data_IF_589407109099
#
_entry.id   IF_589407109099
#
_cell.length_a   1.000
_cell.length_b   1.000
_cell.length_c   1.000
_cell.angle_alpha   90.00
_cell.angle_beta   90.00
_cell.angle_gamma   90.00
#
_symmetry.space_group_name_H-M   'P 1'
#
loop_
_entity.id
_entity.type
_entity.pdbx_description
1 polymer ?
#
# COMPACT_ATOMS: atom_id res chain seq x y z
N UNK A 1 -5.75 -49.84 36.83
CA UNK A 1 -5.50 -47.91 36.69
C UNK A 1 -5.05 -47.98 34.87
N UNK A 2 -5.92 -46.95 34.96
CA UNK A 2 -6.15 -46.44 33.61
C UNK A 2 -4.89 -45.66 32.70
N UNK A 3 -4.38 -46.04 31.72
CA UNK A 3 -3.35 -45.74 30.68
C UNK A 3 -4.27 -44.74 30.20
N UNK A 4 -3.67 -43.54 31.18
CA UNK A 4 -4.19 -42.41 29.94
C UNK A 4 -3.44 -42.00 28.98
N UNK A 5 -3.99 -42.38 27.87
CA UNK A 5 -3.25 -41.85 26.34
C UNK A 5 -3.38 -40.22 26.76
N UNK A 6 -2.63 -39.53 26.57
CA UNK A 6 -2.40 -38.28 25.93
C UNK A 6 -3.22 -38.14 24.75
N UNK A 7 -4.85 -38.09 24.87
CA UNK A 7 -4.99 -37.80 23.37
C UNK A 7 -4.33 -36.73 22.59
N UNK A 8 -3.79 -36.88 21.80
CA UNK A 8 -3.49 -36.24 20.92
C UNK A 8 -4.51 -35.51 20.07
N UNK A 9 -5.17 -33.95 20.48
CA UNK A 9 -6.15 -33.34 20.29
C UNK A 9 -5.69 -33.38 18.36
N UNK A 10 -6.92 -34.29 17.76
CA UNK A 10 -6.56 -34.09 16.46
C UNK A 10 -6.97 -32.45 15.69
N UNK A 11 -6.29 -31.81 15.72
CA UNK A 11 -7.37 -30.63 15.02
C UNK A 11 -7.31 -30.66 13.83
N UNK A 12 -8.29 -30.18 13.03
CA UNK A 12 -8.45 -30.19 11.33
C UNK A 12 -8.38 -28.95 11.16
N UNK A 13 -7.58 -28.71 9.82
CA UNK A 13 -7.57 -27.78 8.84
C UNK A 13 -9.14 -26.63 8.68
N UNK A 14 -10.15 -27.51 8.60
CA UNK A 14 -11.25 -27.42 8.28
C UNK A 14 -11.94 -26.51 9.51
N UNK A 15 -11.36 -26.16 10.51
CA UNK A 15 -11.73 -25.92 12.01
C UNK A 15 -11.25 -24.30 11.72
N UNK A 16 -10.26 -24.08 10.96
CA UNK A 16 -10.20 -23.34 10.24
C UNK A 16 -10.52 -22.33 9.13
N UNK A 17 -11.28 -23.01 7.95
CA UNK A 17 -11.37 -22.87 7.08
C UNK A 17 -12.61 -21.40 7.03
N UNK A 18 -13.06 -20.61 7.74
CA UNK A 18 -13.77 -19.46 7.94
C UNK A 18 -12.38 -18.54 8.05
N UNK A 19 -11.40 -18.78 8.77
CA UNK A 19 -10.18 -18.01 8.57
C UNK A 19 -9.45 -17.90 7.08
N UNK A 20 -9.10 -18.89 6.76
CA UNK A 20 -8.71 -18.90 5.27
C UNK A 20 -9.41 -18.19 4.31
N UNK A 21 -10.70 -18.52 4.06
CA UNK A 21 -12.05 -17.46 3.50
C UNK A 21 -11.72 -16.02 3.71
N UNK A 22 -11.60 -15.42 5.27
CA UNK A 22 -10.95 -14.58 5.48
C UNK A 22 -10.04 -13.70 5.23
N UNK A 23 -9.04 -14.52 4.83
CA UNK A 23 -7.24 -14.33 4.73
C UNK A 23 -7.80 -14.52 2.97
N UNK A 24 -8.02 -15.25 2.03
CA UNK A 24 -8.54 -14.83 1.09
C UNK A 24 -8.90 -13.21 0.83
N UNK A 25 -10.00 -13.21 1.17
CA UNK A 25 -10.93 -11.96 1.03
C UNK A 25 -9.77 -10.66 1.52
N UNK A 26 -9.02 -10.60 2.78
CA UNK A 26 -8.14 -9.57 3.27
C UNK A 26 -7.55 -8.89 1.85
N UNK A 27 -6.53 -10.61 1.38
CA UNK A 27 -5.37 -10.43 0.07
C UNK A 27 -5.81 -10.09 -1.37
N UNK A 28 -7.16 -10.01 -1.49
CA UNK A 28 -8.01 -9.64 -2.37
C UNK A 28 -8.19 -7.93 -2.87
N UNK A 29 -8.49 -7.19 -1.30
CA UNK A 29 -8.52 -6.28 -1.19
C UNK A 29 -7.52 -5.02 -1.39
N UNK A 30 -6.36 -5.55 -1.03
CA UNK A 30 -5.49 -4.44 -2.02
C UNK A 30 -5.71 -4.10 -3.24
N UNK A 31 -5.79 -5.52 -4.15
CA UNK A 31 -6.05 -5.48 -5.93
C UNK A 31 -7.08 -4.55 -5.95
N UNK A 32 -8.29 -4.43 -4.85
CA UNK A 32 -9.08 -3.62 -5.25
C UNK A 32 -8.82 -1.64 -4.75
N UNK A 33 -8.35 -1.89 -3.51
CA UNK A 33 -8.18 -0.51 -3.22
C UNK A 33 -6.62 0.17 -3.10
N UNK A 34 -5.89 -0.23 -4.41
CA UNK A 34 -4.81 0.34 -5.18
C UNK A 34 -5.07 2.03 -4.91
N UNK A 35 -6.03 2.57 -5.17
CA UNK A 35 -6.14 3.79 -5.37
C UNK A 35 -5.83 4.70 -3.66
N UNK A 36 -6.47 3.80 -2.78
CA UNK A 36 -6.29 4.47 -1.13
C UNK A 36 -5.14 4.36 -0.66
N UNK A 37 -4.12 3.27 -1.54
CA UNK A 37 -2.52 3.98 -0.97
C UNK A 37 -1.82 5.30 -1.58
N UNK A 38 -2.42 5.88 -2.25
CA UNK A 38 -2.16 7.01 -2.92
C UNK A 38 -2.57 8.33 -2.22
N UNK A 39 -2.33 8.38 -0.29
CA UNK A 39 -2.50 9.18 0.01
C UNK A 39 -2.31 10.62 -0.16
N UNK A 40 -1.30 10.94 -0.12
CA UNK A 40 -0.13 12.23 -0.45
C UNK A 40 -0.77 13.53 -1.24
N UNK A 41 -1.16 12.54 -2.69
CA UNK A 41 -1.08 13.64 -3.86
C UNK A 41 -2.72 14.61 -3.16
N UNK A 42 -3.16 14.94 -2.79
CA UNK A 42 -4.47 15.67 -2.32
C UNK A 42 -3.75 17.16 -1.95
N UNK A 43 -3.04 17.29 -0.93
CA UNK A 43 -2.69 18.40 -0.19
C UNK A 43 -1.65 18.79 -1.13
N UNK A 44 -0.55 18.02 -1.93
CA UNK A 44 0.32 18.41 -2.96
C UNK A 44 -0.17 19.36 -3.89
N UNK A 45 -1.45 18.33 -4.52
CA UNK A 45 -2.25 19.23 -5.94
C UNK A 45 -2.32 20.87 -5.40
N UNK A 46 -3.26 20.53 -4.48
CA UNK A 46 -3.71 22.05 -3.76
C UNK A 46 -2.73 22.75 -3.72
N UNK A 47 -1.31 23.11 -3.05
CA UNK A 47 -0.10 23.54 -2.86
C UNK A 47 -0.02 24.19 -4.36
N UNK A 48 0.04 23.10 -4.92
CA UNK A 48 0.44 23.46 -6.73
C UNK A 48 -0.40 24.44 -7.55
N UNK A 49 -1.96 24.65 -7.09
CA UNK A 49 -2.57 24.97 -7.75
C UNK A 49 -2.46 26.50 -6.92
N UNK A 50 -2.19 26.87 -5.74
CA UNK A 50 -1.65 27.86 -5.11
C UNK A 50 -1.05 28.65 -5.43
N UNK A 51 0.08 27.57 -5.72
CA UNK A 51 1.26 28.71 -6.59
C UNK A 51 0.97 29.16 -7.63
N UNK A 52 0.40 28.32 -8.50
CA UNK A 52 0.20 28.91 -9.87
C UNK A 52 -0.38 30.39 -10.21
N UNK A 53 -1.90 30.07 -9.18
CA UNK A 53 -2.35 31.33 -9.07
C UNK A 53 -1.37 32.91 -8.67
N UNK A 54 -0.87 32.68 -7.43
CA UNK A 54 0.45 33.29 -7.12
C UNK A 54 1.61 33.78 -7.98
N UNK A 55 2.03 33.03 -9.10
CA UNK A 55 2.61 33.36 -10.20
C UNK A 55 2.21 34.17 -11.28
N UNK A 56 0.69 33.45 -11.21
CA UNK A 56 0.23 34.14 -12.46
C UNK A 56 -0.54 36.14 -11.77
N UNK A 57 -0.45 36.11 -10.89
CA UNK A 57 -0.39 37.35 -10.48
C UNK A 57 0.78 37.85 -9.91
N UNK A 58 2.10 37.28 -10.01
CA UNK A 58 3.40 38.06 -10.29
C UNK A 58 3.86 38.70 -11.80
N UNK A 59 3.47 37.96 -12.36
CA UNK A 59 3.38 37.88 -14.19
C UNK A 59 3.55 39.39 -14.40
N UNK A 60 2.40 39.66 -13.57
CA UNK A 60 2.05 41.11 -14.28
C UNK A 60 2.87 42.38 -13.41
N UNK A 61 3.35 42.21 -12.89
CA UNK A 61 3.93 43.03 -11.40
C UNK A 61 6.14 42.56 -12.28
N UNK A 62 6.37 41.51 -12.17
CA UNK A 62 7.59 41.40 -12.87
C UNK A 62 7.76 39.91 -13.60
N UNK A 63 8.13 40.01 -14.83
CA UNK A 63 7.72 39.04 -15.89
C UNK A 63 9.22 37.67 -15.76
N UNK A 64 10.48 38.90 -15.39
CA UNK A 64 11.41 37.69 -15.31
C UNK A 64 11.66 36.44 -14.34
N UNK A 65 11.64 36.96 -13.05
CA UNK A 65 11.43 36.60 -11.72
C UNK A 65 9.26 35.33 -12.08
N UNK A 66 8.84 35.17 -12.81
CA UNK A 66 7.76 34.74 -12.98
C UNK A 66 7.65 33.76 -13.74
N UNK A 67 9.12 34.03 -14.74
CA UNK A 67 9.33 32.97 -15.84
C UNK A 67 10.42 31.84 -15.36
N UNK A 68 10.82 31.93 -14.13
CA UNK A 68 12.11 31.15 -13.59
C UNK A 68 10.87 30.37 -12.56
N UNK A 69 10.10 30.77 -12.23
CA UNK A 69 9.30 30.72 -10.52
C UNK A 69 8.24 29.10 -11.34
N UNK A 70 8.09 29.86 -12.99
CA UNK A 70 7.58 28.82 -13.58
C UNK A 70 7.62 27.44 -14.01
N UNK A 71 9.24 27.46 -14.43
CA UNK A 71 9.94 26.83 -14.70
C UNK A 71 10.28 25.58 -13.75
N UNK A 72 10.52 26.23 -12.65
CA UNK A 72 10.91 25.03 -11.24
C UNK A 72 9.36 24.70 -10.70
N UNK A 73 7.85 25.13 -11.10
CA UNK A 73 6.62 25.04 -10.53
C UNK A 73 6.82 24.00 -12.03
N UNK A 74 7.01 23.60 -13.21
CA UNK A 74 6.77 22.27 -13.91
C UNK A 74 7.77 21.39 -13.74
N UNK A 75 8.70 21.95 -13.21
CA UNK A 75 9.85 20.41 -13.21
C UNK A 75 9.35 19.92 -11.40
N UNK A 76 8.73 20.58 -10.93
CA UNK A 76 8.24 19.55 -9.23
C UNK A 76 6.88 18.95 -10.07
N UNK A 77 5.91 19.24 -11.06
CA UNK A 77 4.93 18.49 -11.02
C UNK A 77 5.54 17.59 -12.51
N UNK A 78 6.84 17.27 -13.11
CA UNK A 78 6.97 16.31 -13.80
C UNK A 78 7.69 15.61 -12.74
N UNK A 79 8.36 15.52 -11.66
CA UNK A 79 8.79 14.94 -10.94
C UNK A 79 8.02 14.00 -10.06
N UNK A 80 6.36 15.02 -9.57
CA UNK A 80 5.52 14.29 -9.00
C UNK A 80 4.90 13.02 -10.00
N UNK A 81 4.98 13.12 -11.64
CA UNK A 81 5.00 12.31 -12.33
C UNK A 81 5.35 11.01 -12.66
N UNK A 82 6.82 11.44 -12.31
CA UNK A 82 8.02 9.73 -12.17
C UNK A 82 7.54 9.37 -10.82
N UNK A 83 7.09 10.10 -9.80
CA UNK A 83 7.15 9.47 -8.65
C UNK A 83 5.94 8.57 -8.25
N UNK A 84 4.75 9.38 -8.85
CA UNK A 84 3.24 8.28 -8.93
C UNK A 84 3.44 7.18 -9.97
N UNK A 85 4.50 7.38 -10.58
CA UNK A 85 4.60 6.25 -12.16
C UNK A 85 5.30 4.85 -11.21
N UNK A 86 6.44 5.63 -10.09
CA UNK A 86 7.38 4.50 -9.44
C UNK A 86 6.10 3.68 -8.62
N UNK A 87 5.86 4.98 -7.70
CA UNK A 87 4.29 4.06 -6.66
C UNK A 87 3.53 3.62 -7.40
N UNK A 88 3.25 3.14 -8.37
CA UNK A 88 2.43 2.43 -8.89
C UNK A 88 2.62 1.32 -9.46
N UNK A 89 3.74 0.96 -9.74
CA UNK A 89 4.63 -0.03 -10.10
C UNK A 89 4.60 -1.24 -8.50
N UNK A 90 5.13 -0.14 -7.34
CA UNK A 90 5.44 -0.88 -5.91
C UNK A 90 3.79 -1.00 -5.64
N UNK A 91 2.92 -0.68 -5.70
CA UNK A 91 1.05 -1.01 -5.63
C UNK A 91 0.61 -1.98 -6.55
N UNK A 92 1.53 -2.14 -7.95
CA UNK A 92 0.97 -3.26 -8.75
C UNK A 92 1.95 -4.92 -7.98
N UNK A 93 3.46 -4.39 -7.65
CA UNK A 93 4.18 -5.83 -6.98
C UNK A 93 3.33 -6.10 -5.83
N UNK A 94 3.04 -5.60 -5.04
CA UNK A 94 2.28 -5.03 -3.46
C UNK A 94 1.14 -5.92 -3.68
N UNK A 95 0.16 -6.02 -4.57
CA UNK A 95 -1.25 -6.49 -5.04
C UNK A 95 -0.65 -7.74 -5.79
N UNK A 96 0.17 -8.28 -6.45
CA UNK A 96 0.63 -9.28 -6.95
C UNK A 96 0.81 -10.18 -6.01
N UNK A 97 1.87 -9.62 -5.10
CA UNK A 97 2.34 -10.90 -3.80
C UNK A 97 0.88 -11.28 -3.02
N UNK A 98 0.12 -9.71 -2.77
CA UNK A 98 -1.12 -10.88 -1.86
C UNK A 98 -2.25 -11.32 -2.39
N UNK A 99 -2.52 -11.02 -4.02
CA UNK A 99 -3.31 -11.72 -4.81
C UNK A 99 -2.58 -13.76 -4.74
N UNK A 100 -1.31 -13.69 -4.52
CA UNK A 100 -0.86 -14.89 -4.35
C UNK A 100 -1.09 -15.66 -3.36
N UNK A 101 -0.54 -15.20 -2.12
CA UNK A 101 -1.20 -15.61 -0.79
C UNK A 101 -2.23 -15.55 -0.35
N UNK A 102 -3.80 -14.86 -1.76
CA UNK A 102 -4.47 -15.23 -1.67
C UNK A 102 -5.63 -16.22 -1.81
N UNK A 103 -4.58 -16.74 -3.35
CA UNK A 103 -4.85 -18.22 -4.00
C UNK A 103 -4.03 -18.92 -3.23
N UNK A 104 -3.34 -18.95 -2.29
CA UNK A 104 -2.57 -20.26 -1.76
C UNK A 104 -3.63 -20.55 -0.49
N UNK A 105 -4.40 -19.48 0.29
CA UNK A 105 -5.56 -19.16 0.76
C UNK A 105 -6.58 -20.13 0.79
N UNK A 106 -7.00 -19.87 -0.63
CA UNK A 106 -7.95 -20.51 -1.13
C UNK A 106 -8.00 -21.94 -1.41
N UNK A 107 -6.34 -22.16 -1.89
CA UNK A 107 -5.93 -23.38 -2.04
C UNK A 107 -5.92 -24.30 -0.27
N UNK A 108 -5.71 -23.52 0.34
CA UNK A 108 -5.90 -24.50 1.39
C UNK A 108 -7.19 -24.63 2.12
N UNK A 109 -7.77 -23.82 1.94
CA UNK A 109 -9.60 -23.96 2.01
C UNK A 109 -10.18 -24.96 1.47
N UNK A 110 -9.69 -24.98 0.20
CA UNK A 110 -10.25 -26.07 -0.27
C UNK A 110 -9.77 -27.47 -0.11
N UNK A 111 -8.91 -27.47 0.26
CA UNK A 111 -7.69 -29.01 0.94
C UNK A 111 -8.37 -29.00 2.12
N UNK A 112 -8.96 -28.07 2.46
CA UNK A 112 -9.35 -28.31 4.22
C UNK A 112 -10.63 -29.18 4.10
N UNK A 113 -11.41 -28.50 2.91
CA UNK A 113 -12.62 -29.21 2.43
C UNK A 113 -12.66 -30.31 2.30
N UNK A 114 -11.56 -31.23 1.52
CA UNK A 114 -11.81 -32.36 0.87
C UNK A 114 -11.08 -33.52 2.05
N UNK A 115 -9.46 -33.31 2.62
CA UNK A 115 -8.78 -33.65 3.43
C UNK A 115 -9.25 -33.46 5.22
N UNK A 116 -9.75 -34.51 5.19
CA UNK A 116 -9.73 -33.65 7.21
C UNK A 116 -8.86 -34.84 7.61
N UNK A 117 -7.66 -35.13 7.31
CA UNK A 117 -6.95 -35.84 8.33
C UNK A 117 -6.02 -34.80 9.53
N UNK A 118 -5.71 -35.42 10.49
CA UNK A 118 -5.31 -34.77 11.64
C UNK A 118 -3.99 -33.82 11.53
N UNK A 119 -4.14 -32.46 11.40
CA UNK A 119 -3.07 -31.92 11.01
C UNK A 119 -2.56 -31.45 12.56
N UNK A 120 -0.96 -31.19 12.93
CA UNK A 120 -1.10 -30.78 14.42
C UNK A 120 -1.34 -29.44 14.60
N UNK A 121 -1.75 -29.14 15.81
CA UNK A 121 -2.06 -27.54 16.06
C UNK A 121 -1.30 -26.83 15.84
N UNK A 122 -0.01 -26.86 15.98
CA UNK A 122 0.58 -25.63 15.09
C UNK A 122 1.29 -25.18 14.15
N UNK A 123 0.78 -26.00 13.34
CA UNK A 123 1.07 -26.92 11.84
C UNK A 123 -0.40 -25.83 10.51
N UNK A 124 -1.36 -26.03 11.42
CA UNK A 124 -2.40 -25.79 11.03
C UNK A 124 -2.91 -24.07 11.12
N UNK A 125 -2.45 -24.06 12.89
CA UNK A 125 -2.20 -22.06 13.14
C UNK A 125 -1.09 -21.95 11.96
N UNK A 126 -0.14 -22.19 11.96
CA UNK A 126 0.90 -21.34 11.46
C UNK A 126 0.48 -21.26 9.85
N UNK A 127 -0.09 -22.18 9.21
CA UNK A 127 -0.87 -21.97 8.21
C UNK A 127 -1.67 -21.03 7.79
N UNK A 128 -2.68 -20.71 8.61
CA UNK A 128 -3.27 -19.77 8.63
C UNK A 128 -3.38 -18.13 9.21
N UNK A 129 -1.97 -18.29 10.27
CA UNK A 129 -1.22 -17.05 10.36
C UNK A 129 -0.95 -15.99 9.39
N UNK A 130 -0.10 -17.30 8.90
CA UNK A 130 1.03 -16.34 7.71
C UNK A 130 0.38 -15.72 6.22
N UNK A 131 -1.27 -16.34 6.35
CA UNK A 131 -2.07 -15.77 5.20
C UNK A 131 -1.99 -14.61 5.51
N UNK A 132 -2.41 -14.04 6.57
CA UNK A 132 -2.71 -12.40 7.17
C UNK A 132 -1.55 -11.54 7.18
N UNK A 133 -0.47 -11.61 7.28
CA UNK A 133 0.60 -10.87 7.38
C UNK A 133 0.83 -10.47 5.69
N UNK A 134 0.46 -10.72 4.77
CA UNK A 134 1.14 -10.05 3.54
C UNK A 134 0.45 -8.80 3.39
N UNK A 135 -1.31 -8.63 3.97
CA UNK A 135 -1.74 -7.36 4.00
C UNK A 135 -1.22 -6.05 4.43
N UNK A 136 -1.07 -6.36 5.44
CA UNK A 136 -0.42 -5.47 6.45
C UNK A 136 0.94 -4.89 6.27
N UNK A 137 1.73 -5.78 5.82
CA UNK A 137 3.15 -5.68 5.22
C UNK A 137 3.23 -4.62 4.36
N UNK A 138 2.18 -5.39 2.90
CA UNK A 138 2.29 -4.58 1.91
C UNK A 138 1.66 -2.99 1.91
N UNK A 139 0.78 -2.53 2.78
CA UNK A 139 0.23 -1.67 3.47
C UNK A 139 1.71 -0.72 3.74
N UNK A 140 2.04 -1.55 4.96
CA UNK A 140 3.20 -0.34 5.61
C UNK A 140 4.07 -0.25 4.42
N UNK A 141 4.79 -0.99 3.25
CA UNK A 141 5.89 -0.62 2.62
C UNK A 141 5.53 0.33 1.22
N UNK A 142 4.12 0.51 1.24
CA UNK A 142 3.66 1.31 0.66
C UNK A 142 3.60 2.65 0.88
N UNK A 143 3.29 2.64 2.13
CA UNK A 143 2.94 3.59 2.96
C UNK A 143 4.51 4.51 3.51
N UNK A 144 5.41 3.58 3.47
CA UNK A 144 6.95 4.23 4.14
C UNK A 144 7.16 4.53 2.53
N UNK A 145 7.16 4.08 1.37
CA UNK A 145 7.56 4.05 0.09
C UNK A 145 7.20 5.55 -0.22
N UNK A 146 5.54 5.73 -0.35
CA UNK A 146 5.00 6.90 -0.54
C UNK A 146 5.22 8.61 0.20
N UNK A 147 5.44 8.22 1.82
CA UNK A 147 6.44 9.00 2.71
C UNK A 147 8.00 9.76 2.36
N UNK A 148 8.59 8.69 1.80
CA UNK A 148 9.94 8.73 1.24
C UNK A 148 10.39 9.62 -0.10
N UNK A 149 9.44 9.06 -0.92
CA UNK A 149 9.25 9.59 -2.21
C UNK A 149 8.92 10.88 -2.62
N UNK A 150 7.77 11.31 -1.54
CA UNK A 150 7.10 12.66 -1.93
C UNK A 150 7.74 14.01 -1.09
N UNK A 151 8.89 12.98 0.00
CA UNK A 151 9.66 14.19 1.04
C UNK A 151 10.21 15.02 0.41
N UNK A 152 11.03 14.91 -0.73
CA UNK A 152 11.80 15.81 -1.34
C UNK A 152 11.37 16.49 -2.74
N UNK A 153 9.88 16.58 -2.50
CA UNK A 153 8.77 17.46 -3.65
C UNK A 153 8.27 17.87 -2.74
N UNK A 154 7.78 17.66 -1.53
CA UNK A 154 7.14 18.85 -0.33
C UNK A 154 8.44 19.76 -0.11
N UNK A 155 9.57 19.35 0.59
CA UNK A 155 10.85 20.27 0.30
C UNK A 155 10.91 21.40 -0.99
N UNK A 156 10.82 20.74 -2.02
CA UNK A 156 10.89 21.38 -3.33
C UNK A 156 9.49 22.67 -3.82
N UNK A 157 8.23 21.85 -2.99
CA UNK A 157 7.33 22.86 -3.56
C UNK A 157 7.02 24.01 -2.05
N UNK A 158 7.40 23.72 -0.82
CA UNK A 158 7.78 24.56 0.22
C UNK A 158 9.04 26.03 -0.08
N UNK A 159 9.46 25.86 -0.70
CA UNK A 159 10.81 26.03 -0.85
C UNK A 159 10.46 27.35 -2.36
N UNK A 160 9.59 26.48 -3.06
CA UNK A 160 8.51 27.69 -4.19
C UNK A 160 7.71 28.53 -3.61
N UNK A 161 7.10 27.88 -2.75
CA UNK A 161 6.09 28.43 -2.09
C UNK A 161 6.71 30.14 -1.41
N UNK A 162 7.66 29.85 -0.75
CA UNK A 162 8.39 30.94 0.17
C UNK A 162 8.84 31.59 -1.32
N UNK A 163 9.45 31.38 -2.04
CA UNK A 163 9.85 32.32 -3.35
C UNK A 163 8.94 32.64 -3.87
N UNK A 164 7.86 32.26 -3.94
CA UNK A 164 6.49 33.03 -4.52
C UNK A 164 5.44 33.98 -3.88
N UNK A 165 6.43 33.96 -2.20
CA UNK A 165 5.61 34.92 -1.41
C UNK A 165 6.33 35.80 -1.29
N UNK A 166 7.72 35.77 -1.06
CA UNK A 166 8.55 36.83 -0.91
C UNK A 166 8.80 37.96 -2.39
#
# INVERSE_FOLDING_TARGET
MASQSLAAECFRLNEFSGLLQLAFGLNLALSIFKELAIVPRGPLARQIAAIETLIGSRKVRDPSSASSLRARLESAKREIVINDDSLATWVACCAAVTFLFGVAALFWSFYAAVDQSCMGEPLALFTTIVHFIPLPLAILILYARAHFVYKDVWEKINLLKQDALA
#
